data_IF_188878309889
#
_entry.id   IF_188878309889
#
_cell.length_a   1.000
_cell.length_b   1.000
_cell.length_c   1.000
_cell.angle_alpha   90.00
_cell.angle_beta   90.00
_cell.angle_gamma   90.00
#
_symmetry.space_group_name_H-M   'P 1'
#
loop_
_entity.id
_entity.type
_entity.pdbx_description
1 polymer ?
#
# COMPACT_ATOMS: atom_id res chain seq x y z
N UNK A 1 5.03 -12.60 9.71
CA UNK A 1 6.73 -11.89 9.65
C UNK A 1 6.44 -10.78 10.71
N UNK A 2 7.42 -10.21 11.65
CA UNK A 2 7.72 -9.07 11.94
C UNK A 2 6.65 -7.37 11.50
N UNK A 3 5.97 -6.92 12.01
CA UNK A 3 5.33 -5.54 11.62
C UNK A 3 6.89 -4.67 11.76
N UNK A 4 6.36 -3.59 11.08
CA UNK A 4 7.16 -2.87 11.19
C UNK A 4 7.23 -1.57 12.39
N UNK A 5 8.24 -1.40 12.76
CA UNK A 5 8.62 -0.94 14.55
C UNK A 5 9.30 0.90 14.29
N UNK A 6 9.63 1.18 13.24
CA UNK A 6 10.57 2.22 13.17
C UNK A 6 9.88 2.98 11.49
N UNK A 7 10.06 4.59 11.16
CA UNK A 7 9.62 4.98 10.06
C UNK A 7 11.07 4.58 8.95
N UNK A 8 12.28 3.80 9.23
CA UNK A 8 12.78 3.59 8.51
C UNK A 8 12.67 2.16 7.99
N UNK A 9 12.13 1.25 8.54
CA UNK A 9 11.29 0.24 8.09
C UNK A 9 10.00 0.63 7.54
N UNK A 10 9.29 1.49 7.80
CA UNK A 10 8.11 1.85 6.56
C UNK A 10 8.65 2.71 5.08
N UNK A 11 9.56 3.59 5.53
CA UNK A 11 9.79 4.21 4.44
C UNK A 11 10.89 2.84 3.57
N UNK A 12 11.42 2.04 3.79
CA UNK A 12 12.29 1.11 3.10
C UNK A 12 11.25 0.25 1.98
N UNK A 13 10.48 0.20 2.60
CA UNK A 13 9.11 -0.80 1.91
C UNK A 13 8.74 0.36 1.09
N UNK A 14 8.19 1.20 1.26
CA UNK A 14 7.99 2.37 0.22
C UNK A 14 8.97 2.58 -0.80
N UNK A 15 10.08 2.76 -0.24
CA UNK A 15 11.39 2.82 -1.65
C UNK A 15 11.26 1.67 -2.22
N UNK A 16 11.27 0.44 -1.79
CA UNK A 16 11.18 -0.90 -2.58
C UNK A 16 9.59 -1.34 -3.39
N UNK A 17 8.37 -0.60 -2.93
CA UNK A 17 7.33 -0.78 -3.69
C UNK A 17 7.52 0.13 -4.90
N UNK A 18 8.16 1.50 -4.56
CA UNK A 18 8.21 2.47 -6.02
C UNK A 18 9.39 1.87 -6.67
N UNK A 19 10.34 0.97 -6.45
CA UNK A 19 11.02 0.37 -7.27
C UNK A 19 10.82 -0.40 -8.25
N UNK A 20 9.75 -1.27 -7.26
CA UNK A 20 9.12 -2.61 -8.44
C UNK A 20 8.18 -1.63 -9.25
N UNK A 21 7.40 -0.98 -8.58
CA UNK A 21 6.34 -0.02 -10.01
C UNK A 21 7.27 0.63 -11.34
N UNK A 22 8.46 1.58 -10.62
CA UNK A 22 9.13 2.20 -12.06
C UNK A 22 10.14 1.13 -12.49
N UNK A 23 11.01 0.65 -12.08
CA UNK A 23 12.11 -0.27 -12.28
C UNK A 23 12.36 -1.39 -12.33
N UNK A 24 11.52 -2.21 -11.58
CA UNK A 24 11.05 -3.56 -10.91
C UNK A 24 11.15 -4.21 -13.28
N UNK A 25 11.58 -5.45 -12.96
CA UNK A 25 11.12 -6.51 -14.02
C UNK A 25 9.22 -6.71 -14.47
N UNK A 26 9.08 -7.18 -15.53
CA UNK A 26 7.52 -7.16 -15.93
C UNK A 26 6.83 -7.28 -14.95
N UNK A 27 7.44 -9.13 -14.16
CA UNK A 27 6.82 -9.96 -13.30
C UNK A 27 6.32 -8.71 -12.04
N UNK A 28 7.57 -7.85 -11.35
CA UNK A 28 7.61 -7.30 -10.55
C UNK A 28 6.75 -6.44 -10.90
N UNK A 29 6.43 -5.45 -11.71
CA UNK A 29 5.98 -4.34 -11.69
C UNK A 29 4.69 -5.08 -11.86
N UNK A 30 4.32 -6.52 -12.56
CA UNK A 30 2.67 -6.81 -12.60
C UNK A 30 2.18 -7.48 -11.07
N UNK A 31 2.86 -7.49 -10.34
CA UNK A 31 2.60 -8.10 -8.69
C UNK A 31 2.82 -7.00 -8.15
N UNK A 32 3.69 -5.76 -8.00
CA UNK A 32 2.99 -4.44 -7.55
C UNK A 32 1.64 -3.79 -7.88
N UNK A 33 1.50 -3.98 -9.08
CA UNK A 33 -0.30 -3.68 -9.78
C UNK A 33 -1.67 -4.19 -9.25
N UNK A 34 -0.96 -5.29 -9.05
CA UNK A 34 -1.44 -6.28 -8.45
C UNK A 34 -2.16 -6.26 -6.97
N UNK A 35 -0.95 -6.12 -6.27
CA UNK A 35 -1.47 -5.56 -4.95
C UNK A 35 -1.52 -4.18 -4.21
N UNK A 36 -1.85 -3.24 -5.25
CA UNK A 36 -2.35 -1.64 -5.43
C UNK A 36 -3.88 -2.30 -5.51
N UNK A 37 -4.14 -2.92 -7.02
CA UNK A 37 -5.65 -2.97 -7.34
C UNK A 37 -6.24 -3.77 -5.88
N UNK A 38 -5.46 -4.92 -5.29
CA UNK A 38 -6.48 -5.48 -4.43
C UNK A 38 -6.36 -5.40 -3.03
N UNK A 39 -5.80 -3.97 -2.63
CA UNK A 39 -5.84 -3.57 -1.27
C UNK A 39 -7.17 -2.75 -0.85
N UNK A 40 -7.65 -2.52 0.79
CA UNK A 40 -8.52 -2.11 1.08
C UNK A 40 -7.93 -1.07 2.20
N UNK A 41 -6.67 -1.10 2.69
CA UNK A 41 -6.22 0.31 3.43
C UNK A 41 -4.98 0.50 2.94
N UNK A 42 -4.87 1.59 2.68
CA UNK A 42 -3.66 2.41 2.00
C UNK A 42 -2.87 3.76 2.62
N UNK A 43 -1.65 3.82 2.83
CA UNK A 43 -1.05 4.93 2.94
C UNK A 43 -0.70 5.58 1.51
N UNK A 44 -1.23 7.00 1.64
CA UNK A 44 -1.45 8.42 0.57
C UNK A 44 -0.40 9.26 0.84
N UNK A 45 1.12 9.57 0.06
CA UNK A 45 2.39 9.85 0.30
C UNK A 45 2.27 10.60 -1.25
N UNK A 46 3.03 11.69 -1.09
CA UNK A 46 3.82 12.26 -1.86
C UNK A 46 5.34 11.83 -2.76
N UNK A 47 5.25 11.79 -4.03
CA UNK A 47 6.52 11.54 -4.58
C UNK A 47 6.37 12.42 -5.83
N UNK A 48 7.59 12.74 -6.14
CA UNK A 48 8.00 13.76 -6.72
C UNK A 48 6.66 14.49 -7.50
N UNK A 49 6.14 15.00 -6.38
CA UNK A 49 4.87 16.03 -7.10
C UNK A 49 2.81 15.10 -7.33
N UNK A 50 3.97 13.83 -7.21
CA UNK A 50 2.33 12.68 -7.64
C UNK A 50 2.23 12.09 -6.26
N UNK A 51 0.48 12.22 -6.22
CA UNK A 51 0.24 11.14 -5.15
C UNK A 51 -0.04 10.10 -5.14
N UNK A 52 0.74 8.83 -4.69
CA UNK A 52 0.85 8.09 -4.17
C UNK A 52 0.44 7.13 -3.18
N UNK A 53 -0.15 5.67 -3.81
CA UNK A 53 -0.41 4.47 -2.79
C UNK A 53 -0.17 3.73 -2.52
N UNK A 54 0.51 3.23 -1.39
CA UNK A 54 1.22 2.11 -0.83
C UNK A 54 -0.26 1.10 -0.02
N UNK A 55 -0.22 -0.22 -0.46
CA UNK A 55 -0.91 -1.24 0.28
C UNK A 55 -0.49 -0.95 1.94
N UNK A 56 -1.14 -1.29 2.50
CA UNK A 56 -0.93 -1.75 4.21
C UNK A 56 -0.21 -2.76 4.42
N UNK A 57 -0.57 -3.83 3.73
CA UNK A 57 -0.05 -5.64 4.16
C UNK A 57 1.28 -5.41 3.12
N UNK A 58 1.73 -4.93 1.99
CA UNK A 58 2.81 -4.64 1.83
C UNK A 58 3.87 -3.86 2.58
N UNK A 59 3.29 -2.86 2.78
CA UNK A 59 4.47 -1.93 3.50
C UNK A 59 5.10 -1.72 5.37
N UNK A 60 3.72 -2.77 5.65
CA UNK A 60 3.57 -2.92 7.00
C UNK A 60 4.57 -3.93 7.94
N UNK A 61 5.00 -4.91 7.46
CA UNK A 61 6.05 -6.00 7.37
C UNK A 61 7.61 -5.49 7.05
N UNK A 62 8.00 -6.02 8.45
CA UNK A 62 9.69 -5.90 7.91
C UNK A 62 10.61 -6.39 7.10
N UNK A 63 11.39 -5.49 6.23
CA UNK A 63 12.14 -5.99 5.04
C UNK A 63 11.53 -6.78 3.84
N UNK A 64 10.06 -6.39 3.56
CA UNK A 64 8.91 -7.09 3.21
C UNK A 64 9.82 -6.83 1.38
N UNK A 65 9.40 -8.41 0.95
CA UNK A 65 9.53 -8.61 -1.32
C UNK A 65 9.20 -9.10 -1.11
N UNK A 66 8.33 -9.25 -2.52
CA UNK A 66 7.03 -9.84 -2.97
C UNK A 66 7.71 -11.69 -2.68
N UNK A 67 8.31 -11.95 -2.41
CA UNK A 67 8.92 -13.50 -2.16
C UNK A 67 8.22 -13.80 -0.58
N UNK A 68 8.38 -12.74 0.14
CA UNK A 68 7.90 -13.15 1.49
C UNK A 68 7.00 -12.54 2.37
N UNK A 69 6.45 -11.66 1.03
CA UNK A 69 4.94 -11.11 1.00
C UNK A 69 3.93 -12.06 0.73
N UNK A 70 4.28 -12.95 -0.63
CA UNK A 70 3.22 -14.16 -1.01
C UNK A 70 4.02 -15.27 -0.08
N UNK A 71 4.94 -16.01 0.19
CA UNK A 71 5.02 -16.57 1.48
C UNK A 71 4.56 -16.78 2.55
N UNK A 72 3.93 -15.97 3.14
CA UNK A 72 3.29 -15.26 4.67
C UNK A 72 1.75 -15.01 4.30
N UNK A 73 1.56 -16.56 4.87
CA UNK A 73 -0.07 -17.25 5.17
C UNK A 73 -0.90 -15.77 5.51
N UNK A 74 0.05 -16.01 6.93
CA UNK A 74 -0.39 -14.96 7.82
C UNK A 74 -0.65 -13.60 7.72
N UNK A 75 -0.58 -12.96 6.29
CA UNK A 75 -0.60 -11.86 6.10
C UNK A 75 -1.76 -11.03 6.67
N UNK A 76 -1.82 -10.37 7.45
CA UNK A 76 -3.58 -9.50 8.05
C UNK A 76 -2.91 -7.91 8.23
N UNK A 77 -4.05 -6.91 7.60
CA UNK A 77 -4.31 -5.99 7.49
C UNK A 77 -4.39 -5.44 9.39
N UNK A 78 -5.31 -6.28 9.87
CA UNK A 78 -5.80 -6.59 11.82
C UNK A 78 -4.38 -5.69 12.36
N UNK A 79 -2.72 -6.60 11.52
CA UNK A 79 -1.81 -6.54 12.66
C UNK A 79 -1.22 -5.48 12.01
N UNK A 80 -1.17 -4.96 10.60
CA UNK A 80 -0.41 -3.91 9.89
C UNK A 80 -0.80 -2.36 9.99
N UNK A 81 -2.06 -2.46 10.24
CA UNK A 81 -2.61 -1.14 10.46
C UNK A 81 -2.40 -0.74 11.69
N UNK A 82 -2.77 -1.31 12.84
CA UNK A 82 -2.15 -0.47 14.24
C UNK A 82 -0.92 -0.31 14.29
N UNK A 83 0.04 -1.32 13.78
CA UNK A 83 1.22 -0.87 13.61
C UNK A 83 1.94 0.23 13.17
N UNK A 84 1.29 0.67 11.85
CA UNK A 84 1.59 1.64 11.10
C UNK A 84 0.55 3.14 11.03
N UNK A 85 -0.63 2.72 11.93
CA UNK A 85 -0.85 3.96 12.95
C UNK A 85 0.07 4.88 14.31
N UNK A 86 0.15 3.39 14.74
CA UNK A 86 1.46 3.92 15.43
C UNK A 86 2.61 4.66 15.67
N UNK A 87 3.13 4.08 14.49
CA UNK A 87 4.14 5.08 13.91
C UNK A 87 3.98 6.02 13.37
N UNK A 88 2.72 6.40 12.42
CA UNK A 88 2.54 7.57 11.96
C UNK A 88 1.99 8.56 13.21
N UNK A 89 1.49 8.10 14.51
CA UNK A 89 0.79 8.96 15.30
C UNK A 89 -0.59 9.05 15.33
N UNK A 90 -1.20 8.50 14.51
CA UNK A 90 -2.08 9.09 14.03
C UNK A 90 -3.22 7.41 13.92
N UNK A 91 -4.63 8.13 13.71
CA UNK A 91 -5.54 7.31 13.86
C UNK A 91 -5.44 5.86 12.75
N UNK A 92 -6.54 5.27 13.25
CA UNK A 92 -6.77 3.93 12.21
C UNK A 92 -7.14 4.58 10.79
N UNK A 93 -6.54 4.34 9.68
CA UNK A 93 -6.99 4.62 7.88
C UNK A 93 -8.66 4.79 8.49
N UNK A 94 -9.39 5.30 7.41
CA UNK A 94 -10.90 5.36 6.92
C UNK A 94 -10.68 6.13 5.83
N UNK A 95 -12.14 6.12 5.06
CA UNK A 95 -13.02 6.12 3.70
C UNK A 95 -12.23 7.91 3.67
N UNK A 96 -11.95 8.51 2.35
CA UNK A 96 -12.05 9.27 2.27
C UNK A 96 -12.13 9.83 0.85
N UNK A 97 -13.13 10.54 0.20
CA UNK A 97 -13.68 10.63 -0.77
C UNK A 97 -12.56 11.55 -1.95
N UNK A 98 -11.92 12.48 -1.33
CA UNK A 98 -10.73 13.18 -2.35
C UNK A 98 -9.49 12.06 -2.56
N UNK A 99 -9.32 10.98 -1.41
CA UNK A 99 -8.08 10.06 -1.80
C UNK A 99 -8.64 9.04 -2.85
N UNK A 100 -9.97 8.51 -2.31
CA UNK A 100 -10.37 7.78 -3.73
C UNK A 100 -10.44 8.07 -4.82
N UNK A 101 -10.61 9.90 -4.94
CA UNK A 101 -10.68 10.13 -6.71
C UNK A 101 -9.40 10.07 -7.10
N UNK A 102 -8.42 10.39 -6.38
CA UNK A 102 -6.77 10.31 -6.48
C UNK A 102 -6.41 9.00 -6.62
N UNK A 103 -6.59 8.13 -5.74
CA UNK A 103 -6.26 6.56 -5.67
C UNK A 103 -6.91 5.99 -7.57
N UNK A 104 -8.06 6.49 -7.86
CA UNK A 104 -8.09 6.17 -8.81
C UNK A 104 -7.70 6.42 -10.09
N UNK A 105 -7.24 8.03 -10.18
CA UNK A 105 -6.33 8.56 -10.75
C UNK A 105 -4.79 7.40 -11.12
N UNK A 106 -4.54 7.37 -10.07
CA UNK A 106 -3.54 6.65 -9.39
C UNK A 106 -3.58 5.19 -10.31
N UNK A 107 -4.14 4.67 -10.03
CA UNK A 107 -4.63 3.44 -10.56
C UNK A 107 -4.77 3.14 -11.94
N UNK A 108 -5.10 4.19 -12.57
CA UNK A 108 -4.84 4.45 -14.33
C UNK A 108 -3.37 4.79 -14.92
N UNK A 109 -3.20 5.64 -14.50
CA UNK A 109 -1.76 6.06 -15.17
C UNK A 109 -0.90 4.42 -14.21
N UNK A 110 -0.70 3.67 -13.39
CA UNK A 110 -0.69 2.23 -13.47
C UNK A 110 -1.07 1.36 -14.42
N UNK A 111 -2.06 1.25 -15.29
CA UNK A 111 -2.97 0.84 -16.42
C UNK A 111 -3.68 -0.18 -15.75
N UNK A 112 -4.14 0.29 -14.29
CA UNK A 112 -5.09 -0.75 -13.69
C UNK A 112 -6.59 -0.19 -14.17
N UNK A 113 -7.28 -0.84 -14.16
CA UNK A 113 -9.21 -0.69 -13.61
C UNK A 113 -9.84 -0.98 -12.30
N UNK A 114 -9.45 0.31 -11.64
CA UNK A 114 -9.89 0.23 -10.11
C UNK A 114 -11.25 -0.45 -10.02
N UNK A 115 -11.59 -1.91 -9.21
CA UNK A 115 -12.90 -1.70 -8.46
C UNK A 115 -13.62 0.07 -8.45
N UNK A 116 -14.72 -0.17 -8.62
CA UNK A 116 -15.48 0.98 -7.48
C UNK A 116 -15.55 0.81 -5.97
N UNK A 117 -14.92 -0.48 -5.68
CA UNK A 117 -14.87 -0.38 -3.88
C UNK A 117 -13.80 -1.21 -3.84
N UNK A 118 -13.07 -1.47 -2.88
CA UNK A 118 -11.85 -2.44 -2.28
C UNK A 118 -12.53 -3.87 -2.73
N UNK A 119 -11.30 -4.88 -2.02
CA UNK A 119 -11.77 -6.13 -1.70
C UNK A 119 -12.95 -6.36 -1.01
N UNK A 120 -13.84 -7.32 -1.50
CA UNK A 120 -15.43 -8.10 -0.99
C UNK A 120 -16.03 -6.39 -1.30
N UNK A 121 -15.83 -5.85 -1.53
CA UNK A 121 -16.74 -4.19 -1.74
C UNK A 121 -17.23 -3.68 -0.45
N UNK A 122 -15.67 -3.64 0.28
CA UNK A 122 -15.52 -2.52 1.56
C UNK A 122 -15.00 -1.29 0.89
N UNK A 123 -15.38 -0.27 1.30
CA UNK A 123 -14.69 1.06 0.88
C UNK A 123 -13.51 1.06 1.59
N UNK A 124 -12.06 1.57 0.19
CA UNK A 124 -11.19 1.90 0.77
C UNK A 124 -10.86 2.46 2.07
N UNK A 125 -9.69 2.80 2.38
CA UNK A 125 -9.53 3.25 3.78
C UNK A 125 -8.05 3.78 3.72
N UNK A 126 -7.71 5.21 4.09
CA UNK A 126 -6.36 5.96 3.71
C UNK A 126 -6.10 6.52 5.01
N UNK A 127 -4.48 6.24 5.20
CA UNK A 127 -4.14 7.57 5.88
C UNK A 127 -3.39 8.59 5.14
N UNK A 128 -3.83 9.97 5.52
CA UNK A 128 -3.45 10.95 5.09
C UNK A 128 -2.31 11.74 5.71
N UNK A 129 -1.05 11.65 5.06
CA UNK A 129 0.23 12.10 5.33
C UNK A 129 0.60 13.61 4.53
#
# INVERSE_FOLDING_TARGET
MKTVATLEHLTANLKKLEHYIQAGSTDEQQEARRFIEQGTCFLAYHDGGQMRFAPSRFIGYQNNTFDKHSSNAERDGRVTNPAISRLLKTSLPLPDGELEEQYQQYCHSLGITPRPKGSFGVSRKYWKL
#
